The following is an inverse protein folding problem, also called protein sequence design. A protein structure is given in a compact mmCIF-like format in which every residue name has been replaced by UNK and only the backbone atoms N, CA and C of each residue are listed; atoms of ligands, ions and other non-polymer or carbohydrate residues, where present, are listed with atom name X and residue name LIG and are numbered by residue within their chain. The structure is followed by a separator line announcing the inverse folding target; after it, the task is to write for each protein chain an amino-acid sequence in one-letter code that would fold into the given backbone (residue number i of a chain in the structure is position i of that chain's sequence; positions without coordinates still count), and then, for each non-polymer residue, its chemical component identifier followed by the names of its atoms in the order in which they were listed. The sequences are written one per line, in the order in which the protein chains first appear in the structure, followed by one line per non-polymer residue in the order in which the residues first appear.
data_IF_921040130827
#
_entry.id   IF_921040130827
#
_cell.length_a   1.000
_cell.length_b   1.000
_cell.length_c   1.000
_cell.angle_alpha   90.00
_cell.angle_beta   90.00
_cell.angle_gamma   90.00
#
_symmetry.space_group_name_H-M   'P 1'
#
loop_
_entity.id
_entity.type
_entity.pdbx_description
1 polymer ?
#
# COMPACT_ATOMS: atom_id res chain seq x y z
N UNK A 1 4.29 -21.28 0.92
CA UNK A 1 3.50 -21.98 1.43
C UNK A 1 2.04 -21.73 2.59
N UNK A 2 1.23 -21.28 1.95
CA UNK A 2 0.06 -20.63 2.98
C UNK A 2 -0.89 -19.40 2.09
N UNK A 3 -1.45 -20.31 1.13
CA UNK A 3 -2.60 -20.21 0.67
C UNK A 3 -3.93 -19.47 1.25
N UNK A 4 -4.36 -18.66 1.89
CA UNK A 4 -5.45 -18.64 2.91
C UNK A 4 -6.48 -17.18 2.60
N UNK A 5 -6.39 -17.05 1.22
CA UNK A 5 -7.93 -15.82 0.40
C UNK A 5 -7.89 -14.71 1.25
N UNK A 6 -6.90 -13.72 2.21
CA UNK A 6 -7.08 -12.76 3.14
C UNK A 6 -5.66 -12.27 2.90
N UNK A 7 -5.21 -11.48 2.35
CA UNK A 7 -3.86 -10.65 2.26
C UNK A 7 -3.78 -9.89 3.19
N UNK A 8 -3.49 -10.38 4.26
CA UNK A 8 -2.93 -9.70 5.40
C UNK A 8 -1.68 -8.68 5.35
N UNK A 9 -1.95 -7.52 4.97
CA UNK A 9 -0.67 -7.11 4.91
C UNK A 9 0.22 -6.62 6.23
N UNK A 10 0.25 -7.38 6.46
CA UNK A 10 1.68 -7.80 7.74
C UNK A 10 2.55 -6.39 7.97
N UNK A 11 2.74 -5.72 9.49
CA UNK A 11 3.29 -4.49 9.23
C UNK A 11 4.62 -4.36 8.66
N UNK A 12 5.05 -2.77 8.57
CA UNK A 12 6.56 -2.94 7.69
C UNK A 12 7.26 -2.85 9.24
N UNK A 13 8.36 -3.87 9.01
CA UNK A 13 9.60 -4.11 10.31
C UNK A 13 10.24 -3.30 11.06
N UNK A 14 9.89 -3.63 12.18
CA UNK A 14 10.88 -2.21 12.92
C UNK A 14 12.57 -2.55 12.56
N UNK A 15 13.23 -3.07 12.28
CA UNK A 15 14.03 -3.45 12.14
C UNK A 15 14.93 -3.25 10.74
N UNK A 16 14.49 -2.04 9.94
CA UNK A 16 15.02 -2.12 9.00
C UNK A 16 14.96 -0.36 9.21
N UNK A 17 15.26 0.45 7.36
CA UNK A 17 15.64 1.72 7.88
C UNK A 17 14.37 2.50 8.45
N UNK A 18 14.62 3.80 9.15
CA UNK A 18 13.51 4.35 10.16
C UNK A 18 13.68 5.28 8.89
N UNK A 19 14.33 6.21 8.22
CA UNK A 19 13.59 6.97 7.71
C UNK A 19 12.95 6.57 6.16
N UNK A 20 13.39 5.35 5.54
CA UNK A 20 12.56 5.05 4.48
C UNK A 20 10.99 4.93 5.28
N UNK A 21 10.73 4.12 6.83
CA UNK A 21 9.64 4.35 6.65
C UNK A 21 8.97 5.21 7.17
N UNK A 22 9.34 6.27 7.82
CA UNK A 22 8.70 7.68 7.71
C UNK A 22 8.54 8.15 6.88
N UNK A 23 9.33 8.07 5.60
CA UNK A 23 8.67 8.95 4.16
C UNK A 23 7.77 7.88 3.75
N UNK A 24 7.73 6.72 3.66
CA UNK A 24 6.57 6.63 2.80
C UNK A 24 5.05 6.51 3.80
N UNK A 25 5.30 6.17 4.98
CA UNK A 25 4.13 6.78 5.95
C UNK A 25 3.70 8.56 5.47
N UNK A 26 4.42 9.09 5.54
CA UNK A 26 4.63 10.33 5.21
C UNK A 26 3.85 10.83 3.58
N UNK A 27 3.96 9.92 3.15
CA UNK A 27 3.76 9.55 1.49
C UNK A 27 2.14 9.35 1.16
N UNK A 28 2.15 7.88 2.28
CA UNK A 28 0.57 7.32 2.65
C UNK A 28 0.06 8.18 2.83
N UNK A 29 -0.03 9.27 3.97
CA UNK A 29 -1.09 10.19 4.37
C UNK A 29 -0.91 11.05 3.05
N UNK A 30 0.06 11.67 2.42
CA UNK A 30 -0.88 12.44 1.15
C UNK A 30 -1.64 11.80 0.48
N UNK A 31 -1.39 10.39 0.05
CA UNK A 31 -2.29 9.98 -0.64
C UNK A 31 -3.54 9.90 -0.09
N UNK A 32 -3.82 9.59 0.77
CA UNK A 32 -4.89 9.49 1.51
C UNK A 32 -5.80 11.06 1.71
N UNK A 33 -4.89 12.19 2.23
CA UNK A 33 -5.68 13.32 2.04
C UNK A 33 -5.54 14.12 0.66
N UNK A 34 -5.23 13.18 -0.72
CA UNK A 34 -5.85 13.78 -2.16
C UNK A 34 -7.14 12.96 -2.25
N UNK A 35 -7.78 13.93 -3.26
CA UNK A 35 -9.18 13.67 -3.57
C UNK A 35 -8.78 12.46 -4.77
N UNK A 36 -9.68 11.41 -4.67
CA UNK A 36 -9.54 9.98 -5.31
C UNK A 36 -8.97 8.99 -5.04
N UNK A 37 -9.32 8.56 -4.02
CA UNK A 37 -9.14 7.18 -2.92
C UNK A 37 -9.60 6.02 -3.83
N UNK A 38 -8.71 5.23 -3.81
CA UNK A 38 -8.76 4.20 -4.50
C UNK A 38 -10.28 3.21 -3.19
N UNK A 39 -11.31 2.68 -4.05
CA UNK A 39 -12.41 1.56 -3.49
C UNK A 39 -11.65 0.73 -1.77
N UNK A 40 -10.82 0.63 -2.11
CA UNK A 40 -10.00 -0.37 -1.26
C UNK A 40 -9.58 0.55 0.03
N UNK A 41 -9.21 1.75 0.09
CA UNK A 41 -8.56 2.74 0.84
C UNK A 41 -9.88 3.30 1.61
N UNK A 42 -10.92 3.43 0.67
CA UNK A 42 -12.25 3.99 1.37
C UNK A 42 -13.17 2.99 2.67
N UNK A 43 -12.92 1.60 1.55
CA UNK A 43 -13.77 0.66 2.29
C UNK A 43 -13.11 0.66 3.63
N UNK A 44 -11.43 0.38 3.96
CA UNK A 44 -10.40 0.19 4.73
C UNK A 44 -10.92 1.41 5.72
N UNK A 45 -10.86 2.98 5.43
CA UNK A 45 -11.42 3.73 6.37
C UNK A 45 -12.37 3.98 7.28
N UNK A 46 -13.39 3.13 6.33
CA UNK A 46 -14.97 2.87 6.86
C UNK A 46 -15.01 2.19 7.85
N UNK A 47 -13.43 1.30 8.51
CA UNK A 47 -13.39 -0.20 9.12
C UNK A 47 -12.84 0.22 10.40
N UNK A 48 -11.60 0.76 9.92
CA UNK A 48 -10.38 0.79 10.72
C UNK A 48 -10.15 2.53 11.03
N UNK A 49 -9.25 2.54 11.55
CA UNK A 49 -8.53 3.86 12.47
C UNK A 49 -7.95 4.61 11.35
N UNK A 50 -8.10 5.76 11.02
CA UNK A 50 -6.69 6.34 9.86
C UNK A 50 -5.39 6.13 9.92
N UNK A 51 -4.64 6.17 10.86
CA UNK A 51 -3.54 5.46 11.39
C UNK A 51 -2.81 4.30 10.85
N UNK A 52 -4.31 3.47 11.26
CA UNK A 52 -3.89 1.82 10.39
C UNK A 52 -3.89 1.75 9.03
N UNK A 53 -4.91 2.58 8.43
CA UNK A 53 -4.86 2.89 6.95
C UNK A 53 -3.49 3.35 6.38
N UNK A 54 -3.34 4.39 7.12
CA UNK A 54 -1.73 5.11 6.30
C UNK A 54 -1.44 3.90 6.99
N UNK A 55 -0.56 3.33 7.35
CA UNK A 55 0.27 2.13 8.00
C UNK A 55 0.44 0.71 6.90
N UNK A 56 -1.35 0.42 6.38
CA UNK A 56 -1.01 -0.42 5.66
C UNK A 56 -1.09 -0.22 4.12
N UNK A 57 -1.44 0.77 3.79
CA UNK A 57 -0.71 2.34 2.70
C UNK A 57 -0.01 2.03 2.25
N UNK A 58 1.02 2.69 3.13
CA UNK A 58 2.47 2.40 3.51
C UNK A 58 3.42 1.16 2.79
N UNK A 59 2.62 0.31 3.84
CA UNK A 59 3.23 -1.36 3.95
C UNK A 59 2.94 -1.61 2.14
N UNK A 60 1.74 -1.83 1.46
CA UNK A 60 1.35 -1.88 0.28
C UNK A 60 2.73 -1.28 -0.35
N UNK A 61 2.86 0.00 -0.74
CA UNK A 61 4.09 0.62 -1.66
C UNK A 61 5.15 0.10 -1.26
N UNK A 62 5.34 -0.34 0.25
CA UNK A 62 6.66 -1.11 0.55
C UNK A 62 6.72 -2.49 -0.51
N UNK A 63 5.63 -3.24 -0.45
CA UNK A 63 5.97 -4.40 -1.15
C UNK A 63 6.06 -4.30 -3.02
N UNK A 64 5.17 -3.26 -3.11
CA UNK A 64 5.50 -2.89 -4.31
C UNK A 64 6.77 -2.77 -5.08
N UNK A 65 7.61 -1.72 -4.29
CA UNK A 65 8.87 -1.44 -4.46
C UNK A 65 9.53 -2.13 -4.61
N UNK A 66 9.88 -3.10 -3.45
CA UNK A 66 10.53 -4.72 -3.33
C UNK A 66 10.52 -5.41 -4.37
N UNK A 67 8.74 -5.62 -4.97
CA UNK A 67 8.91 -6.36 -5.94
C UNK A 67 9.09 -5.82 -7.05
N UNK A 68 8.92 -4.66 -7.86
CA UNK A 68 10.41 -3.86 -8.56
C UNK A 68 10.95 -4.22 -8.68
N UNK A 69 12.26 -3.53 -7.95
CA UNK A 69 13.31 -3.91 -7.36
C UNK A 69 13.69 -4.89 -7.56
N UNK A 70 13.15 -6.11 -6.82
CA UNK A 70 13.67 -7.14 -7.09
C UNK A 70 13.56 -8.10 -8.35
N UNK A 71 12.48 -7.92 -9.19
CA UNK A 71 12.74 -8.54 -10.28
C UNK A 71 12.78 -7.58 -11.27
N UNK A 72 13.61 -6.56 -11.30
CA UNK A 72 14.59 -5.09 -12.36
C UNK A 72 12.95 -4.79 -13.66
N UNK A 73 12.21 -5.04 -13.42
CA UNK A 73 10.84 -4.98 -14.12
C UNK A 73 10.50 -3.45 -13.28
N UNK A 74 10.18 -2.56 -14.61
CA UNK A 74 9.48 -0.97 -14.26
C UNK A 74 8.21 -1.41 -13.81
N UNK A 75 7.63 -0.57 -13.13
CA UNK A 75 7.04 -0.15 -12.43
C UNK A 75 5.60 -0.30 -13.31
N UNK A 76 4.69 -1.01 -13.45
CA UNK A 76 3.40 -1.56 -13.86
C UNK A 76 2.22 -1.01 -12.91
N UNK A 77 1.47 0.16 -13.42
CA UNK A 77 0.51 0.73 -12.35
C UNK A 77 -0.92 -0.65 -12.61
N UNK A 78 -1.21 -0.92 -13.54
CA UNK A 78 -2.47 -2.08 -14.36
C UNK A 78 -2.22 -3.36 -13.29
N UNK A 79 -0.86 -3.81 -13.26
CA UNK A 79 -0.50 -5.27 -12.30
C UNK A 79 -1.10 -4.72 -11.23
N UNK A 80 -0.46 -3.49 -10.48
CA UNK A 80 -0.94 -3.48 -8.71
C UNK A 80 -1.58 -2.97 -8.25
N UNK A 81 -2.96 -2.37 -9.44
CA UNK A 81 -4.36 -1.68 -9.17
C UNK A 81 -5.57 -2.43 -10.40
N UNK A 82 -5.64 -3.43 -10.23
CA UNK A 82 -6.37 -3.99 -11.34
C UNK A 82 -7.88 -3.81 -10.68
N UNK A 83 -7.83 -3.13 -9.75
CA UNK A 83 -9.72 -2.44 -9.34
C UNK A 83 -9.58 -1.02 -9.85
N UNK A 84 -8.61 -0.48 -9.93
CA UNK A 84 -8.96 0.89 -10.52
C UNK A 84 -9.27 1.04 -12.44
N UNK A 85 -9.18 0.14 -12.86
CA UNK A 85 -9.06 0.20 -14.37
C UNK A 85 -10.41 0.49 -14.69
N UNK A 86 -11.37 0.54 -14.18
CA UNK A 86 -12.75 -0.12 -14.59
C UNK A 86 -14.08 0.76 -14.12
N UNK A 87 -13.15 2.17 -13.54
CA UNK A 87 -13.87 3.52 -13.65
C UNK A 87 -12.87 4.48 -14.77
N UNK A 88 -12.98 4.63 -15.73
CA UNK A 88 -12.86 6.01 -16.80
C UNK A 88 -13.89 5.63 -17.49
#
# INVERSE_FOLDING_TARGET
MGTGGKTQQLGISKRGDTYLRTLLIAGARAVIARSGKSDWIERLLQRRHYNVVVVALANKMARTAWAVLARGMAFDRTRWNPLETVTA
#
